data_IF_964712938759
#
_entry.id   IF_964712938759
#
_cell.length_a   1.000
_cell.length_b   1.000
_cell.length_c   1.000
_cell.angle_alpha   90.00
_cell.angle_beta   90.00
_cell.angle_gamma   90.00
#
_symmetry.space_group_name_H-M   'P 1'
#
loop_
_entity.id
_entity.type
_entity.pdbx_description
1 polymer ?
#
# COMPACT_ATOMS: atom_id res chain seq x y z
N UNK A 1 -15.04 -30.47 -9.06
CA UNK A 1 -15.53 -30.98 -7.33
C UNK A 1 -14.30 -30.68 -6.15
N UNK A 2 -14.65 -29.45 -6.18
CA UNK A 2 -13.45 -28.76 -5.22
C UNK A 2 -14.62 -29.02 -3.82
N UNK A 3 -15.46 -29.17 -3.67
CA UNK A 3 -16.61 -28.75 -2.46
C UNK A 3 -16.01 -30.39 -1.54
N UNK A 4 -16.47 -31.91 -2.51
CA UNK A 4 -16.39 -33.07 -2.19
C UNK A 4 -14.37 -33.44 -2.11
N UNK A 5 -13.40 -32.35 -2.26
CA UNK A 5 -12.40 -32.91 -2.11
C UNK A 5 -11.69 -32.71 -0.44
N UNK A 6 -12.48 -31.35 -0.09
CA UNK A 6 -12.23 -31.00 1.14
C UNK A 6 -12.42 -32.18 2.25
N UNK A 7 -11.34 -31.83 3.18
CA UNK A 7 -12.19 -32.19 4.48
C UNK A 7 -13.64 -32.15 5.10
N UNK A 8 -13.71 -32.65 5.62
CA UNK A 8 -15.25 -31.83 6.60
C UNK A 8 -14.92 -30.66 7.50
N UNK A 9 -15.40 -29.51 6.88
CA UNK A 9 -15.15 -28.20 7.84
C UNK A 9 -13.67 -27.55 7.17
N UNK A 10 -13.58 -28.05 6.35
CA UNK A 10 -12.36 -27.50 4.87
C UNK A 10 -12.83 -25.99 4.47
N UNK A 11 -11.70 -25.22 4.50
CA UNK A 11 -11.60 -23.86 4.11
C UNK A 11 -10.99 -24.14 2.71
N UNK A 12 -11.39 -22.83 1.70
CA UNK A 12 -10.62 -22.40 0.48
C UNK A 12 -10.78 -21.24 0.66
N UNK A 13 -9.48 -20.16 0.05
CA UNK A 13 -9.17 -18.87 0.31
C UNK A 13 -9.39 -19.16 -1.28
N UNK A 14 -9.59 -18.13 -2.63
CA UNK A 14 -8.82 -17.87 -3.61
C UNK A 14 -8.74 -16.32 -4.13
N UNK A 15 -7.66 -16.34 -4.05
CA UNK A 15 -7.49 -14.92 -4.82
C UNK A 15 -7.78 -14.67 -6.35
N UNK A 16 -8.23 -13.92 -6.53
CA UNK A 16 -8.96 -13.68 -8.19
C UNK A 16 -8.82 -11.82 -8.42
N UNK A 17 -8.76 -11.70 -9.76
CA UNK A 17 -9.31 -10.87 -10.29
C UNK A 17 -10.37 -10.42 -11.28
N UNK A 18 -11.31 -9.88 -10.75
CA UNK A 18 -12.53 -9.97 -11.99
C UNK A 18 -12.37 -8.71 -12.53
N UNK A 19 -12.93 -8.90 -13.92
CA UNK A 19 -13.13 -7.90 -14.89
C UNK A 19 -14.52 -6.46 -14.68
N UNK A 20 -15.33 -7.71 -14.37
CA UNK A 20 -17.03 -7.57 -14.19
C UNK A 20 -17.48 -7.68 -12.61
N UNK A 21 -18.43 -7.17 -12.39
CA UNK A 21 -18.86 -7.05 -11.27
C UNK A 21 -20.27 -8.76 -11.60
N UNK A 22 -20.43 -8.49 -12.72
CA UNK A 22 -21.15 -9.73 -12.81
C UNK A 22 -20.33 -11.08 -12.83
N UNK A 23 -18.86 -10.90 -12.91
CA UNK A 23 -18.36 -12.15 -12.75
C UNK A 23 -17.82 -12.89 -11.42
N UNK A 24 -18.20 -11.43 -10.54
CA UNK A 24 -17.97 -11.74 -9.15
C UNK A 24 -19.30 -12.49 -8.82
N UNK A 25 -20.78 -11.78 -9.16
CA UNK A 25 -21.70 -12.51 -8.73
C UNK A 25 -21.72 -13.69 -8.98
N UNK A 26 -21.41 -14.07 -10.43
CA UNK A 26 -21.18 -15.32 -10.71
C UNK A 26 -20.60 -16.49 -10.23
N UNK A 27 -19.38 -15.80 -9.61
CA UNK A 27 -18.56 -17.00 -9.00
C UNK A 27 -18.87 -17.60 -7.40
N UNK A 28 -19.28 -16.20 -7.04
CA UNK A 28 -20.42 -16.19 -5.37
C UNK A 28 -21.74 -17.17 -5.59
N UNK A 29 -22.34 -16.96 -6.43
CA UNK A 29 -23.54 -17.64 -6.83
C UNK A 29 -23.19 -19.43 -7.25
N UNK A 30 -22.22 -19.77 -8.29
CA UNK A 30 -21.78 -20.85 -8.38
C UNK A 30 -21.00 -21.71 -7.01
N UNK A 31 -20.48 -21.05 -6.33
CA UNK A 31 -19.86 -21.36 -5.41
C UNK A 31 -20.89 -21.88 -3.84
N UNK A 32 -22.15 -21.03 -3.71
CA UNK A 32 -23.34 -21.20 -2.87
C UNK A 32 -23.61 -22.42 -3.67
N UNK A 33 -24.21 -22.64 -4.70
CA UNK A 33 -24.59 -23.46 -6.03
C UNK A 33 -24.04 -25.10 -5.05
N UNK A 34 -22.73 -25.13 -5.39
CA UNK A 34 -21.62 -26.18 -5.01
C UNK A 34 -21.60 -26.46 -3.63
N UNK A 35 -22.68 -25.74 -2.26
CA UNK A 35 -22.84 -26.16 -0.94
C UNK A 35 -21.65 -25.68 -0.27
N UNK A 36 -20.64 -24.21 -0.68
CA UNK A 36 -20.23 -23.61 -0.05
C UNK A 36 -20.73 -22.48 1.03
N UNK A 37 -20.06 -22.23 1.80
CA UNK A 37 -20.38 -21.00 2.82
C UNK A 37 -19.54 -19.97 3.02
N UNK A 38 -19.65 -18.97 2.60
CA UNK A 38 -18.60 -17.50 3.65
C UNK A 38 -19.11 -16.78 2.66
N UNK A 39 -18.00 -16.08 1.97
CA UNK A 39 -18.29 -14.39 0.95
C UNK A 39 -16.94 -13.81 0.19
N UNK A 40 -17.45 -13.06 0.28
CA UNK A 40 -16.38 -12.02 -0.46
C UNK A 40 -15.58 -11.27 0.61
N UNK A 41 -14.42 -11.05 0.21
CA UNK A 41 -13.52 -10.31 1.41
C UNK A 41 -12.54 -9.34 0.38
N UNK A 42 -12.26 -7.55 0.15
CA UNK A 42 -12.01 -6.94 -0.33
C UNK A 42 -11.09 -6.68 0.31
N UNK A 43 -9.81 -6.26 -0.16
CA UNK A 43 -8.44 -5.38 0.97
C UNK A 43 -8.24 -4.40 -0.32
N UNK A 44 -8.42 -3.32 0.09
CA UNK A 44 -8.17 -1.58 -0.21
C UNK A 44 -9.22 -1.31 -0.73
N UNK A 45 -10.26 -1.38 -0.73
CA UNK A 45 -11.39 -1.03 -1.32
C UNK A 45 -11.22 0.12 -2.26
N UNK A 46 -10.80 1.23 -1.50
CA UNK A 46 -10.85 2.66 -2.16
C UNK A 46 -9.73 2.55 -3.33
N UNK A 47 -8.60 1.83 -3.25
CA UNK A 47 -7.46 1.96 -4.34
C UNK A 47 -7.79 0.91 -5.17
N UNK A 48 -7.61 1.69 -6.88
CA UNK A 48 -7.62 0.62 -7.90
C UNK A 48 -6.45 -0.21 -7.97
N UNK A 49 -5.06 0.24 -7.61
CA UNK A 49 -4.35 -0.40 -8.19
C UNK A 49 -3.44 -1.44 -6.34
N UNK A 50 -4.23 -1.22 -5.14
CA UNK A 50 -3.82 -2.59 -4.38
C UNK A 50 -5.17 -2.96 -4.17
N UNK A 51 -6.15 -2.57 -5.03
CA UNK A 51 -7.08 -3.63 -4.86
C UNK A 51 -7.02 -5.41 -4.79
N UNK A 52 -7.68 -6.08 -3.55
CA UNK A 52 -7.83 -7.78 -3.96
C UNK A 52 -8.80 -7.99 -3.72
N UNK A 53 -8.81 -9.14 -4.32
CA UNK A 53 -10.49 -9.82 -4.18
C UNK A 53 -10.03 -11.38 -3.70
N UNK A 54 -10.09 -11.52 -2.38
CA UNK A 54 -10.37 -13.19 -1.82
C UNK A 54 -11.92 -13.72 -1.77
N UNK A 55 -12.26 -14.94 -2.62
CA UNK A 55 -13.52 -15.49 -1.89
C UNK A 55 -12.83 -16.51 -1.04
N UNK A 56 -13.53 -16.78 0.00
CA UNK A 56 -13.48 -17.52 1.29
C UNK A 56 -14.41 -18.54 1.29
N UNK A 57 -13.87 -19.45 1.07
CA UNK A 57 -15.26 -20.64 1.05
C UNK A 57 -15.16 -21.52 2.02
N UNK A 58 -16.45 -22.31 2.32
CA UNK A 58 -16.52 -23.24 3.49
C UNK A 58 -17.87 -24.30 3.95
N UNK A 59 -16.82 -25.43 3.95
CA UNK A 59 -17.85 -26.84 4.01
C UNK A 59 -18.75 -27.45 4.99
N UNK A 60 -18.38 -26.43 6.00
CA UNK A 60 -19.14 -27.26 7.33
C UNK A 60 -19.29 -26.00 8.32
N UNK A 61 -19.90 -25.01 8.25
CA UNK A 61 -20.99 -24.47 9.07
C UNK A 61 -20.82 -22.73 9.10
N UNK A 62 -21.55 -21.52 9.28
CA UNK A 62 -21.20 -20.49 9.37
C UNK A 62 -20.06 -20.51 10.60
N UNK A 63 -18.84 -19.65 10.03
CA UNK A 63 -17.53 -19.22 10.83
C UNK A 63 -17.44 -17.52 10.50
N UNK A 64 -17.01 -16.75 11.15
CA UNK A 64 -16.73 -15.28 11.05
C UNK A 64 -15.89 -15.33 9.57
N UNK A 65 -16.26 -14.64 8.65
CA UNK A 65 -15.09 -14.55 7.75
C UNK A 65 -13.90 -12.99 8.18
N UNK A 66 -13.03 -13.39 7.41
CA UNK A 66 -11.79 -12.65 8.10
C UNK A 66 -11.77 -11.21 7.57
N UNK A 67 -11.40 -10.01 8.49
CA UNK A 67 -11.27 -9.10 8.43
C UNK A 67 -10.64 -8.30 7.44
N UNK A 68 -11.67 -7.24 6.22
CA UNK A 68 -10.80 -7.15 5.67
C UNK A 68 -9.42 -6.47 5.44
N UNK A 69 -8.62 -6.07 4.91
CA UNK A 69 -7.46 -5.07 5.10
C UNK A 69 -7.64 -3.77 4.60
N UNK A 70 -7.39 -2.60 5.17
CA UNK A 70 -7.31 -1.18 4.74
C UNK A 70 -9.32 -0.81 4.84
N UNK A 71 -10.51 -1.24 5.55
CA UNK A 71 -11.19 -1.24 6.24
C UNK A 71 -11.14 -0.63 7.29
N UNK A 72 -10.56 0.74 7.84
CA UNK A 72 -10.14 1.32 8.72
C UNK A 72 -11.05 2.78 8.30
N UNK A 73 -12.08 2.52 8.83
CA UNK A 73 -12.40 3.62 8.80
C UNK A 73 -11.91 4.76 9.88
N UNK A 74 -10.97 5.20 9.21
CA UNK A 74 -10.24 6.36 10.08
C UNK A 74 -11.51 7.65 9.10
N UNK A 75 -12.10 8.11 10.14
CA UNK A 75 -13.02 9.37 9.77
C UNK A 75 -11.75 10.62 9.01
N UNK A 76 -12.46 10.70 7.67
CA UNK A 76 -12.16 12.18 7.31
C UNK A 76 -10.73 12.72 7.94
N UNK A 77 -9.59 12.17 6.94
CA UNK A 77 -8.78 13.07 5.84
C UNK A 77 -7.35 12.19 5.49
N UNK A 78 -7.23 11.56 4.32
CA UNK A 78 -6.31 10.97 3.69
C UNK A 78 -5.05 11.89 4.01
N UNK A 79 -3.68 11.26 4.80
CA UNK A 79 -2.59 11.98 5.14
C UNK A 79 -1.75 12.26 3.82
N UNK A 80 -2.15 12.53 2.84
CA UNK A 80 -1.72 12.94 1.56
C UNK A 80 -0.39 13.88 1.67
N UNK A 81 0.53 13.16 1.78
CA UNK A 81 1.88 13.96 1.44
C UNK A 81 2.41 14.97 2.35
N UNK A 82 2.40 14.72 3.76
CA UNK A 82 2.71 15.43 4.68
C UNK A 82 4.47 15.01 4.86
N UNK A 83 5.06 14.25 4.35
CA UNK A 83 6.09 14.40 4.48
C UNK A 83 6.79 15.41 3.48
N UNK A 84 6.41 16.25 2.71
CA UNK A 84 7.09 17.33 1.95
C UNK A 84 6.94 18.54 3.01
N UNK A 85 5.65 18.34 3.74
CA UNK A 85 5.49 19.83 4.73
C UNK A 85 6.12 20.29 6.05
N UNK A 86 6.39 18.85 6.45
CA UNK A 86 7.32 18.48 7.80
C UNK A 86 8.41 19.76 7.84
N UNK A 87 9.47 19.24 6.56
CA UNK A 87 10.49 19.90 6.51
C UNK A 87 10.32 21.57 6.82
N UNK A 88 9.38 22.19 6.73
CA UNK A 88 8.93 23.39 6.56
C UNK A 88 8.69 24.10 8.05
N UNK A 89 8.04 22.88 9.00
CA UNK A 89 7.74 23.31 10.42
C UNK A 89 8.39 22.72 11.49
N UNK A 90 9.74 22.68 11.45
CA UNK A 90 10.85 22.08 12.71
C UNK A 90 11.44 23.43 12.97
N UNK A 91 10.82 24.30 14.16
CA UNK A 91 11.65 25.12 14.57
C UNK A 91 12.97 24.66 14.72
N UNK A 92 13.79 25.76 14.00
CA UNK A 92 15.44 25.27 13.39
C UNK A 92 15.66 25.83 12.11
N UNK A 93 17.04 26.03 11.57
CA UNK A 93 17.82 25.97 10.24
C UNK A 93 17.05 25.15 9.49
N UNK A 94 16.66 25.93 8.70
CA UNK A 94 16.50 25.31 7.22
C UNK A 94 16.75 24.03 6.85
N UNK A 95 16.26 22.49 7.09
CA UNK A 95 16.81 21.47 6.78
C UNK A 95 17.30 21.15 5.02
N UNK A 96 16.76 22.00 4.13
CA UNK A 96 16.61 22.15 2.89
C UNK A 96 17.62 24.12 2.91
N UNK A 97 18.84 23.29 2.09
CA UNK A 97 20.54 24.39 1.58
C UNK A 97 21.05 24.51 3.16
N UNK A 98 20.87 23.63 3.73
CA UNK A 98 21.70 23.29 4.94
C UNK A 98 23.06 22.47 4.44
N UNK A 99 24.02 22.71 4.95
CA UNK A 99 25.36 21.90 4.57
C UNK A 99 25.39 20.34 4.37
N UNK A 100 24.92 19.56 5.82
CA UNK A 100 24.40 18.18 5.17
C UNK A 100 23.26 17.85 4.37
N UNK A 101 22.19 18.71 4.11
CA UNK A 101 21.64 18.39 3.05
C UNK A 101 21.95 18.51 1.48
N UNK A 102 23.25 19.37 1.31
CA UNK A 102 23.91 19.18 -0.02
C UNK A 102 24.71 17.65 0.25
N UNK A 103 25.60 17.27 1.19
CA UNK A 103 26.01 16.05 1.00
C UNK A 103 25.18 15.12 1.02
N UNK A 104 24.19 15.23 1.83
CA UNK A 104 22.98 14.27 1.32
C UNK A 104 22.84 13.78 -0.24
N UNK A 105 22.78 14.54 -0.60
CA UNK A 105 22.08 14.89 -2.06
C UNK A 105 23.22 14.71 -3.07
N UNK A 106 24.34 14.68 -2.73
CA UNK A 106 25.78 14.42 -3.41
C UNK A 106 25.75 13.08 -3.47
N UNK A 107 25.40 12.05 -1.93
CA UNK A 107 25.78 10.75 -1.85
C UNK A 107 24.83 9.98 -2.68
N UNK A 108 23.84 10.65 -2.66
CA UNK A 108 22.46 10.16 -3.17
C UNK A 108 23.14 10.25 -4.86
N UNK A 109 23.65 10.88 -5.31
CA UNK A 109 23.85 11.24 -6.85
C UNK A 109 25.27 10.02 -7.33
N UNK A 110 26.10 10.26 -6.15
CA UNK A 110 27.14 9.19 -6.24
C UNK A 110 26.84 7.89 -6.47
N UNK A 111 25.72 7.30 -5.70
CA UNK A 111 24.95 5.92 -5.62
C UNK A 111 24.24 5.64 -6.76
N UNK A 112 23.52 6.84 -7.67
CA UNK A 112 23.59 6.80 -9.06
C UNK A 112 24.17 6.86 -10.03
N UNK A 113 25.26 6.94 -9.72
CA UNK A 113 26.45 6.79 -10.58
C UNK A 113 26.51 8.25 -11.74
N UNK A 114 26.12 9.10 -10.50
CA UNK A 114 26.05 10.40 -11.51
C UNK A 114 27.44 11.14 -10.62
N UNK A 115 27.86 11.85 -11.38
CA UNK A 115 28.77 13.07 -11.99
C UNK A 115 28.77 13.88 -11.02
N UNK A 116 29.53 13.54 -9.31
CA UNK A 116 28.99 14.76 -8.70
C UNK A 116 30.63 15.04 -7.91
N UNK A 117 30.49 16.84 -7.97
CA UNK A 117 31.48 17.38 -7.60
C UNK A 117 32.20 16.70 -5.64
N UNK A 118 33.67 17.05 -5.73
CA UNK A 118 33.98 16.50 -4.51
C UNK A 118 33.45 16.93 -3.02
N UNK A 119 33.76 16.59 -2.24
CA UNK A 119 33.38 17.83 -0.98
C UNK A 119 34.28 18.61 -0.45
N UNK A 120 34.06 19.86 -0.23
CA UNK A 120 35.10 20.97 0.40
C UNK A 120 34.69 21.34 1.33
N UNK A 121 35.59 21.95 2.33
CA UNK A 121 35.54 22.65 3.24
C UNK A 121 34.61 23.90 3.28
N UNK A 122 34.25 24.33 1.63
CA UNK A 122 33.49 25.54 1.74
C UNK A 122 31.98 24.82 1.09
N UNK A 123 31.67 23.81 1.00
CA UNK A 123 29.99 23.01 0.45
C UNK A 123 29.19 24.01 2.09
N UNK A 124 28.03 24.71 0.98
CA UNK A 124 27.07 24.81 1.62
C UNK A 124 27.46 26.50 2.41
N UNK A 125 28.57 26.82 1.97
CA UNK A 125 28.75 28.16 2.41
C UNK A 125 27.94 29.28 2.23
N UNK A 126 27.92 30.29 2.55
CA UNK A 126 27.32 31.57 2.13
C UNK A 126 28.21 32.20 1.45
N UNK A 127 28.13 32.90 0.42
CA UNK A 127 28.69 33.45 -0.72
C UNK A 127 28.49 34.98 0.00
N UNK A 128 29.28 35.90 0.23
CA UNK A 128 28.76 37.10 0.12
C UNK A 128 29.18 37.62 -1.71
N UNK A 129 27.84 38.51 -1.67
CA UNK A 129 27.84 39.07 -3.05
C UNK A 129 25.71 39.45 -2.60
N UNK A 130 25.78 40.84 -3.11
CA UNK A 130 24.26 41.03 -3.45
C UNK A 130 24.68 40.88 -5.13
N UNK A 131 24.52 39.85 -5.71
CA UNK A 131 23.44 39.54 -7.12
C UNK A 131 22.18 40.21 -6.73
#
# INVERSE_FOLDING_TARGET
>A
MLHTSLRMAGRAVLQFYPESADQIELVTLQAMKAGFFGGLVVDYPNSTKAKKYFLVLMTGGNMPLPKALGVEETDTTVPYSNKRLSFNKMKGKPLKKSRNWILEKKERRRRQGKQTREDSKFTGRRRCGKF
#
